data_IF_034886883775
#
_entry.id   IF_034886883775
#
_cell.length_a   1.000
_cell.length_b   1.000
_cell.length_c   1.000
_cell.angle_alpha   90.00
_cell.angle_beta   90.00
_cell.angle_gamma   90.00
#
_symmetry.space_group_name_H-M   'P 1'
#
loop_
_entity.id
_entity.type
_entity.pdbx_description
1 polymer ?
#
# COMPACT_ATOMS: atom_id res chain seq x y z
N UNK A 1 -4.86 28.48 -10.54
CA UNK A 1 -3.31 28.39 -9.92
C UNK A 1 -2.66 28.19 -11.52
N UNK A 2 -1.47 28.93 -11.69
CA UNK A 2 -0.66 28.38 -12.52
C UNK A 2 0.50 27.31 -12.41
N UNK A 3 0.68 26.23 -12.62
CA UNK A 3 1.53 24.97 -12.98
C UNK A 3 2.45 25.11 -12.59
N UNK A 4 3.49 24.79 -11.64
CA UNK A 4 4.86 25.75 -10.65
C UNK A 4 6.23 24.84 -12.12
N UNK A 5 6.71 25.33 -12.28
CA UNK A 5 8.33 24.53 -12.69
C UNK A 5 9.50 24.60 -11.77
N UNK A 6 9.33 23.16 -11.88
CA UNK A 6 10.09 22.78 -10.62
C UNK A 6 11.91 22.72 -11.51
N UNK A 7 12.09 22.77 -12.43
CA UNK A 7 13.19 22.13 -12.91
C UNK A 7 14.44 22.79 -12.45
N UNK A 8 14.61 23.93 -12.58
CA UNK A 8 15.38 24.43 -11.37
C UNK A 8 15.77 24.23 -9.88
N UNK A 9 14.61 23.64 -9.26
CA UNK A 9 14.51 23.40 -7.50
C UNK A 9 15.46 22.03 -8.08
N UNK A 10 14.89 21.39 -8.31
CA UNK A 10 15.00 19.55 -8.84
C UNK A 10 16.49 19.86 -9.22
N UNK A 11 16.92 20.05 -10.23
CA UNK A 11 18.30 20.49 -10.49
C UNK A 11 19.53 20.80 -8.66
N UNK A 12 18.76 21.92 -8.41
CA UNK A 12 19.96 22.48 -7.26
C UNK A 12 19.98 21.15 -5.95
N UNK A 13 18.88 20.45 -6.18
CA UNK A 13 18.45 19.59 -4.68
C UNK A 13 19.23 18.06 -5.26
N UNK A 14 19.24 18.01 -6.34
CA UNK A 14 20.03 16.91 -7.25
C UNK A 14 21.45 16.32 -6.98
N UNK A 15 21.90 17.89 -7.39
CA UNK A 15 23.39 18.12 -7.42
C UNK A 15 23.80 17.90 -5.89
N UNK A 16 22.96 18.94 -4.95
CA UNK A 16 23.86 18.69 -3.37
C UNK A 16 23.18 17.41 -3.14
N UNK A 17 22.20 16.23 -3.25
CA UNK A 17 22.05 15.12 -2.80
C UNK A 17 22.96 14.50 -3.59
N UNK A 18 23.98 14.92 -4.40
CA UNK A 18 24.46 13.93 -5.50
C UNK A 18 26.09 13.89 -4.35
N UNK A 19 26.25 15.43 -4.24
CA UNK A 19 28.03 15.88 -3.25
C UNK A 19 27.43 15.28 -2.37
N UNK A 20 26.38 14.86 -1.45
CA UNK A 20 26.45 14.51 0.17
C UNK A 20 26.32 13.44 -0.01
N UNK A 21 26.65 12.27 -1.25
CA UNK A 21 25.99 10.65 -1.35
C UNK A 21 26.82 10.47 -2.33
N UNK A 22 28.31 10.18 -2.15
CA UNK A 22 29.09 9.80 -3.13
C UNK A 22 29.27 8.53 -3.36
N UNK A 23 28.69 7.54 -2.66
CA UNK A 23 29.10 6.30 -2.37
C UNK A 23 27.24 5.24 -3.03
N UNK A 24 26.43 6.02 -2.63
CA UNK A 24 25.39 5.69 -2.91
C UNK A 24 25.29 5.63 -5.13
N UNK A 25 25.93 7.39 -5.27
CA UNK A 25 26.32 7.43 -6.24
C UNK A 25 26.93 6.71 -7.33
N UNK A 26 28.04 6.40 -7.13
CA UNK A 26 29.19 4.81 -7.20
C UNK A 26 28.55 3.45 -7.64
N UNK A 27 27.77 3.52 -6.48
CA UNK A 27 26.91 2.26 -6.53
C UNK A 27 25.87 2.10 -7.39
N UNK A 28 25.32 3.53 -7.84
CA UNK A 28 24.24 3.81 -8.62
C UNK A 28 24.50 3.45 -10.47
N UNK A 29 25.69 3.98 -10.41
CA UNK A 29 26.45 3.91 -11.37
C UNK A 29 26.49 2.51 -12.33
N UNK A 30 26.79 1.60 -11.23
CA UNK A 30 27.41 0.18 -11.45
C UNK A 30 25.90 -0.68 -11.81
N UNK A 31 24.86 0.01 -10.86
CA UNK A 31 23.32 -0.83 -10.57
C UNK A 31 23.01 -0.32 -12.37
N UNK A 32 22.77 0.56 -13.37
CA UNK A 32 22.21 1.40 -14.08
C UNK A 32 23.07 0.42 -15.38
N UNK A 33 24.03 -0.87 -14.99
CA UNK A 33 24.97 -1.09 -16.23
C UNK A 33 24.25 -2.77 -15.87
N UNK A 34 23.81 -2.97 -14.91
CA UNK A 34 22.98 -4.34 -14.72
C UNK A 34 21.38 -4.31 -13.99
N UNK A 35 21.11 -3.55 -13.55
CA UNK A 35 19.93 -3.25 -13.32
C UNK A 35 19.07 -2.41 -14.47
N UNK A 36 17.61 -2.41 -14.71
CA UNK A 36 17.27 -1.88 -15.36
C UNK A 36 16.91 -0.41 -14.23
N UNK A 37 16.71 0.62 -15.09
CA UNK A 37 16.56 2.12 -14.33
C UNK A 37 17.84 1.93 -12.82
N UNK A 38 18.68 0.64 -12.45
CA UNK A 38 19.54 1.03 -11.47
C UNK A 38 18.91 -0.09 -10.33
N UNK A 39 17.77 -0.80 -10.48
CA UNK A 39 17.00 -1.27 -9.48
C UNK A 39 15.87 -2.03 -10.09
N UNK A 40 15.05 -2.85 -8.65
CA UNK A 40 14.26 -4.16 -9.13
C UNK A 40 12.57 -2.94 -9.19
N UNK A 41 12.19 -2.18 -8.90
CA UNK A 41 10.94 -1.84 -8.03
C UNK A 41 10.80 -0.20 -8.29
N UNK A 42 10.09 0.47 -9.44
CA UNK A 42 10.22 1.54 -9.55
C UNK A 42 9.56 2.93 -8.71
N UNK A 43 9.31 2.66 -8.00
CA UNK A 43 8.95 3.44 -6.64
C UNK A 43 9.66 3.89 -5.73
N UNK A 44 10.65 2.43 -5.79
CA UNK A 44 11.94 2.75 -5.34
C UNK A 44 12.93 3.50 -5.57
N UNK A 45 12.63 3.93 -7.11
CA UNK A 45 14.15 4.71 -7.51
C UNK A 45 13.82 5.78 -7.43
N UNK A 46 14.09 6.29 -6.53
CA UNK A 46 14.21 8.14 -6.05
C UNK A 46 15.07 8.72 -6.95
N UNK A 47 14.73 9.74 -7.55
CA UNK A 47 16.12 10.49 -8.55
C UNK A 47 16.51 11.79 -7.71
N UNK A 48 18.21 12.02 -7.77
CA UNK A 48 18.70 11.54 -9.31
C UNK A 48 19.63 10.09 -9.19
N UNK A 49 18.99 9.51 -8.11
CA UNK A 49 19.44 8.06 -7.31
C UNK A 49 18.69 7.70 -5.93
N UNK A 50 18.61 6.85 -5.66
CA UNK A 50 17.78 6.16 -4.47
C UNK A 50 19.12 5.99 -3.34
N UNK A 51 19.18 6.28 -1.77
CA UNK A 51 20.05 6.07 -0.95
C UNK A 51 20.53 4.42 -1.29
N UNK A 52 21.47 3.88 -1.10
CA UNK A 52 21.60 2.50 -1.09
C UNK A 52 21.87 1.91 0.62
N UNK A 53 20.70 1.53 1.20
CA UNK A 53 20.53 1.31 2.43
C UNK A 53 22.05 -0.12 2.80
N UNK A 54 22.48 0.32 3.67
CA UNK A 54 23.93 -0.48 4.48
C UNK A 54 22.86 -1.81 5.54
N UNK A 55 22.14 -0.64 6.57
CA UNK A 55 21.53 -1.39 7.49
C UNK A 55 20.46 -0.41 8.07
N UNK A 56 19.88 -1.29 8.60
CA UNK A 56 18.25 -0.68 9.58
C UNK A 56 17.74 -0.97 10.98
N UNK A 57 17.39 -0.37 11.60
CA UNK A 57 16.83 -0.36 12.89
C UNK A 57 15.82 0.45 13.22
N UNK A 58 14.79 -0.15 13.90
CA UNK A 58 13.34 0.61 14.34
C UNK A 58 12.70 1.61 13.17
N UNK A 59 12.63 3.10 13.33
CA UNK A 59 12.40 4.02 12.50
C UNK A 59 13.51 4.81 11.89
N UNK A 60 14.79 3.75 11.45
CA UNK A 60 16.05 4.57 11.21
C UNK A 60 16.58 3.65 9.77
N UNK A 61 16.78 4.01 8.79
CA UNK A 61 17.87 2.76 8.13
C UNK A 61 19.35 3.81 7.63
N UNK A 62 20.52 3.19 7.65
CA UNK A 62 21.46 3.61 6.83
C UNK A 62 22.11 3.66 6.11
N UNK A 63 22.24 4.64 5.05
CA UNK A 63 22.93 4.53 3.58
C UNK A 63 24.64 4.48 4.02
N UNK A 64 25.10 3.96 2.64
CA UNK A 64 26.24 3.47 2.39
C UNK A 64 27.53 4.95 2.71
N UNK A 65 26.16 5.78 2.27
CA UNK A 65 27.11 7.09 3.06
C UNK A 65 27.23 7.40 4.47
N UNK A 66 26.56 6.92 5.55
CA UNK A 66 26.32 7.04 6.52
C UNK A 66 25.27 7.71 7.30
N UNK A 67 24.49 8.65 6.59
CA UNK A 67 23.84 8.79 7.20
C UNK A 67 22.64 8.23 7.62
N UNK A 68 21.99 8.77 8.73
CA UNK A 68 21.15 7.99 9.75
C UNK A 68 19.45 8.85 8.97
N UNK A 69 18.82 8.21 8.16
CA UNK A 69 17.30 8.52 7.70
C UNK A 69 16.49 8.04 8.16
N UNK A 70 15.77 8.87 8.47
CA UNK A 70 14.38 8.49 9.45
C UNK A 70 13.52 7.89 8.39
N UNK A 71 12.84 6.37 8.69
CA UNK A 71 11.78 6.56 7.55
C UNK A 71 10.84 6.20 8.00
N UNK A 72 9.88 7.29 7.32
CA UNK A 72 8.58 7.24 7.26
C UNK A 72 7.72 6.06 6.14
N UNK A 73 8.43 5.50 5.27
CA UNK A 73 7.51 4.42 4.56
C UNK A 73 7.50 3.50 4.68
N UNK A 74 8.07 2.91 5.55
CA UNK A 74 8.27 1.58 6.48
C UNK A 74 8.49 0.32 5.40
N UNK A 75 8.79 0.45 4.00
CA UNK A 75 8.45 -1.06 3.65
C UNK A 75 7.58 -0.98 2.66
N UNK A 76 6.94 0.44 2.17
CA UNK A 76 5.51 0.43 1.61
C UNK A 76 4.27 -0.11 2.56
N UNK A 77 4.69 0.62 3.81
CA UNK A 77 3.87 0.17 4.93
C UNK A 77 3.92 -1.58 5.63
N UNK A 78 4.79 -1.88 5.18
CA UNK A 78 4.52 -3.74 5.96
C UNK A 78 5.28 -3.17 7.52
N UNK A 79 6.12 -1.98 7.27
CA UNK A 79 6.98 -2.21 8.79
C UNK A 79 6.07 -2.24 10.23
N UNK A 80 4.85 -2.33 10.36
CA UNK A 80 3.91 -1.88 11.64
C UNK A 80 4.90 -1.92 13.07
N UNK A 81 6.20 -2.53 12.82
CA UNK A 81 6.86 -2.78 14.40
C UNK A 81 7.82 -2.14 14.48
N UNK A 82 8.31 -1.33 12.88
CA UNK A 82 9.63 -0.87 12.58
C UNK A 82 10.13 -1.80 12.21
N UNK A 83 11.36 -1.24 11.33
CA UNK A 83 12.51 -2.34 10.33
C UNK A 83 13.47 -3.60 11.77
N UNK A 84 13.43 -4.97 11.53
CA UNK A 84 13.70 -5.88 12.06
C UNK A 84 13.67 -5.74 13.55
N UNK A 85 12.03 -5.76 13.88
CA UNK A 85 11.76 -6.21 15.34
C UNK A 85 12.38 -7.25 15.88
N UNK A 86 12.83 -6.70 17.22
CA UNK A 86 13.43 -7.90 17.91
C UNK A 86 12.62 -9.33 18.08
N UNK A 87 11.25 -9.08 18.45
CA UNK A 87 10.13 -10.49 18.62
C UNK A 87 10.18 -11.22 17.08
N UNK A 88 10.52 -10.57 16.02
CA UNK A 88 10.14 -11.67 14.68
C UNK A 88 11.69 -12.04 14.46
N UNK A 89 13.45 -10.89 14.38
CA UNK A 89 14.12 -11.30 14.00
C UNK A 89 14.90 -12.11 14.66
N UNK A 90 14.46 -12.70 15.90
CA UNK A 90 15.56 -13.52 16.97
C UNK A 90 14.82 -14.95 16.50
N UNK A 91 13.19 -14.90 16.64
CA UNK A 91 12.71 -16.42 16.30
C UNK A 91 13.48 -17.13 15.00
N UNK A 92 13.33 -15.91 14.15
CA UNK A 92 13.49 -16.29 13.09
C UNK A 92 15.06 -16.85 12.33
N UNK A 93 16.23 -16.01 13.24
CA UNK A 93 17.75 -16.39 13.02
C UNK A 93 17.72 -17.20 13.54
N UNK A 94 16.93 -17.90 14.98
CA UNK A 94 17.24 -18.88 15.98
C UNK A 94 17.05 -20.04 15.12
N UNK A 95 15.58 -20.20 14.43
CA UNK A 95 15.54 -21.44 13.30
C UNK A 95 16.42 -21.57 12.12
N UNK A 96 17.20 -20.45 11.96
CA UNK A 96 17.83 -20.78 10.77
C UNK A 96 19.18 -21.61 11.49
N UNK A 97 19.63 -21.16 12.71
CA UNK A 97 20.88 -21.57 13.25
C UNK A 97 20.54 -22.87 13.93
N UNK A 98 19.09 -23.42 13.67
CA UNK A 98 18.57 -24.86 14.04
C UNK A 98 18.71 -25.28 12.69
N UNK A 99 18.77 -24.89 11.79
CA UNK A 99 19.16 -25.81 10.48
C UNK A 99 17.09 -26.57 10.10
N UNK A 100 16.45 -25.11 10.39
CA UNK A 100 15.45 -24.79 10.02
C UNK A 100 14.91 -23.27 9.37
N UNK A 101 14.32 -23.82 8.10
CA UNK A 101 13.90 -22.29 7.55
C UNK A 101 14.21 -22.22 6.19
N UNK A 102 15.20 -22.85 5.45
CA UNK A 102 15.57 -22.64 3.97
C UNK A 102 15.25 -23.98 3.62
N UNK A 103 14.63 -25.02 3.93
CA UNK A 103 14.04 -25.92 2.77
C UNK A 103 12.46 -25.57 2.08
N UNK A 104 12.34 -25.77 0.88
CA UNK A 104 11.67 -25.27 0.27
C UNK A 104 10.50 -26.35 -0.43
N UNK A 105 9.29 -26.35 -0.78
CA UNK A 105 8.79 -27.17 -1.36
C UNK A 105 8.14 -28.44 -0.78
N UNK A 106 8.07 -28.27 0.79
CA UNK A 106 7.27 -29.06 1.63
C UNK A 106 6.52 -28.59 2.81
N UNK A 107 5.16 -28.99 3.12
CA UNK A 107 4.14 -28.61 3.75
C UNK A 107 4.63 -28.83 5.16
N UNK A 108 4.48 -27.99 6.16
CA UNK A 108 4.68 -27.70 7.53
C UNK A 108 4.08 -27.74 8.55
N UNK A 109 3.52 -27.23 10.00
CA UNK A 109 2.53 -27.26 10.56
C UNK A 109 2.81 -25.46 10.84
N UNK A 110 3.44 -24.50 10.56
CA UNK A 110 3.61 -23.09 9.97
C UNK A 110 2.50 -22.65 9.25
N UNK A 111 1.89 -23.04 8.24
CA UNK A 111 1.35 -23.15 7.65
C UNK A 111 0.07 -23.47 7.76
N UNK A 112 -0.25 -24.18 9.18
CA UNK A 112 -1.43 -24.79 9.48
C UNK A 112 -1.89 -23.24 10.57
N UNK A 113 -0.75 -22.71 11.02
CA UNK A 113 -1.19 -22.37 12.22
C UNK A 113 -0.93 -20.59 11.30
N UNK A 114 -0.47 -20.40 10.66
CA UNK A 114 -0.90 -18.95 10.08
C UNK A 114 -2.44 -19.03 9.30
N UNK A 115 -2.91 -20.02 8.34
CA UNK A 115 -4.49 -20.26 8.34
C UNK A 115 -5.33 -20.11 9.08
N UNK A 116 -4.77 -20.50 10.53
CA UNK A 116 -5.74 -20.69 11.40
C UNK A 116 -5.99 -19.00 12.46
N UNK A 117 -4.82 -18.20 12.11
CA UNK A 117 -4.69 -17.09 12.84
C UNK A 117 -5.52 -16.37 11.87
N UNK A 118 -5.18 -16.69 10.18
CA UNK A 118 -6.06 -15.46 9.33
C UNK A 118 -7.84 -16.02 9.56
N UNK A 119 -7.62 -17.28 9.53
CA UNK A 119 -9.21 -17.31 9.84
C UNK A 119 -10.13 -16.98 10.88
N UNK A 120 -9.48 -16.98 12.17
CA UNK A 120 -10.20 -16.93 13.17
C UNK A 120 -10.34 -15.14 13.32
N UNK A 121 -8.94 -14.36 12.42
CA UNK A 121 -9.20 -12.68 12.52
C UNK A 121 -9.38 -12.00 11.47
N UNK A 122 -10.38 -12.83 10.48
CA UNK A 122 -10.89 -12.12 9.38
C UNK A 122 -12.07 -12.40 8.79
N UNK A 123 -12.29 -13.77 9.19
CA UNK A 123 -13.77 -14.16 9.05
C UNK A 123 -13.64 -15.11 7.63
N UNK A 124 -12.68 -15.32 7.38
CA UNK A 124 -12.18 -16.21 6.17
C UNK A 124 -12.58 -17.90 6.52
N UNK A 125 -12.83 -18.72 5.95
CA UNK A 125 -13.35 -20.40 6.00
C UNK A 125 -12.27 -21.06 5.87
N UNK A 126 -11.74 -20.82 4.66
CA UNK A 126 -10.35 -21.18 3.96
C UNK A 126 -9.92 -20.26 3.64
N UNK A 127 -8.15 -20.32 3.59
CA UNK A 127 -6.89 -19.90 2.84
C UNK A 127 -5.99 -20.74 2.36
N UNK A 128 -5.32 -19.86 1.07
CA UNK A 128 -4.20 -19.64 0.26
C UNK A 128 -3.19 -18.90 0.49
N UNK A 129 -2.24 -19.35 0.39
CA UNK A 129 -0.74 -18.34 0.64
C UNK A 129 -0.03 -18.05 -1.11
N UNK A 130 0.33 -17.63 -0.63
CA UNK A 130 1.16 -16.50 -1.95
C UNK A 130 2.73 -16.12 -1.69
N UNK A 131 3.30 -15.72 -2.18
CA UNK A 131 4.53 -14.88 -2.16
C UNK A 131 4.49 -13.07 -2.27
N UNK A 132 2.87 -12.86 -3.07
CA UNK A 132 2.96 -11.47 -3.05
C UNK A 132 1.37 -11.08 -3.34
N UNK A 133 1.04 -9.98 -2.78
CA UNK A 133 -0.37 -9.26 -2.74
C UNK A 133 -0.50 -9.03 -4.24
N UNK A 134 0.33 -8.99 -5.43
CA UNK A 134 0.14 -9.05 -6.74
C UNK A 134 -0.80 -10.24 -7.27
N UNK A 135 0.27 -11.28 -6.68
CA UNK A 135 -0.51 -12.41 -7.40
C UNK A 135 -1.44 -12.90 -6.43
N UNK A 136 -1.77 -12.55 -5.30
CA UNK A 136 -2.99 -12.84 -4.01
C UNK A 136 -4.29 -12.30 -4.88
N UNK A 137 -4.09 -11.00 -5.47
CA UNK A 137 -5.31 -10.37 -5.93
C UNK A 137 -5.24 -11.27 -7.49
N UNK A 138 -4.68 -11.01 -8.15
CA UNK A 138 -4.98 -12.06 -9.51
C UNK A 138 -5.46 -13.31 -9.00
N UNK A 139 -5.22 -13.98 -7.97
CA UNK A 139 -6.20 -15.46 -8.06
C UNK A 139 -7.10 -15.17 -7.24
N UNK A 140 -7.59 -14.05 -6.51
CA UNK A 140 -8.68 -13.92 -6.01
C UNK A 140 -10.08 -13.41 -7.32
N UNK A 141 -9.74 -12.47 -7.80
CA UNK A 141 -10.21 -12.19 -9.39
C UNK A 141 -10.63 -13.32 -10.07
N UNK A 142 -9.48 -14.07 -10.64
CA UNK A 142 -9.43 -15.82 -10.76
C UNK A 142 -10.54 -16.69 -10.02
N UNK A 143 -10.64 -16.94 -9.13
CA UNK A 143 -11.56 -17.53 -8.15
C UNK A 143 -12.88 -16.58 -8.16
N UNK A 144 -13.12 -15.58 -8.43
CA UNK A 144 -14.35 -14.94 -8.81
C UNK A 144 -14.97 -15.18 -9.96
N UNK A 145 -14.42 -15.33 -10.97
CA UNK A 145 -14.68 -15.71 -12.30
C UNK A 145 -14.99 -16.97 -12.60
N UNK A 146 -14.48 -17.92 -11.81
CA UNK A 146 -14.52 -19.34 -12.09
C UNK A 146 -15.86 -19.31 -11.01
N UNK A 147 -16.08 -18.85 -9.87
CA UNK A 147 -17.52 -19.09 -9.04
C UNK A 147 -18.44 -18.26 -9.72
N UNK A 148 -18.36 -17.47 -10.59
CA UNK A 148 -19.80 -16.61 -11.30
C UNK A 148 -19.94 -17.14 -12.68
N UNK A 149 -18.70 -17.71 -13.54
CA UNK A 149 -18.91 -17.55 -15.38
C UNK A 149 -19.02 -16.13 -16.08
N UNK A 150 -18.26 -15.67 -15.19
CA UNK A 150 -18.17 -14.07 -15.91
C UNK A 150 -17.03 -14.00 -15.66
N UNK A 151 -16.66 -12.49 -16.58
CA UNK A 151 -15.50 -11.94 -17.23
C UNK A 151 -15.03 -10.49 -16.68
N UNK A 152 -16.15 -9.54 -16.31
CA UNK A 152 -16.05 -8.62 -15.95
C UNK A 152 -15.41 -8.36 -14.35
N UNK A 153 -14.39 -7.52 -14.12
CA UNK A 153 -13.82 -7.26 -12.59
C UNK A 153 -14.22 -5.32 -12.90
N UNK A 154 -14.92 -5.26 -11.94
CA UNK A 154 -15.31 -4.21 -11.36
C UNK A 154 -14.20 -3.32 -10.28
N UNK A 155 -13.71 -2.21 -10.56
CA UNK A 155 -12.39 -2.02 -9.50
C UNK A 155 -12.52 -0.36 -9.63
N UNK A 156 -12.08 0.50 -8.21
CA UNK A 156 -11.91 1.99 -7.87
C UNK A 156 -11.09 2.52 -9.07
N UNK A 157 -11.32 3.65 -9.58
CA UNK A 157 -9.78 4.45 -9.85
C UNK A 157 -8.93 5.07 -9.21
N UNK A 158 -7.71 5.02 -9.42
CA UNK A 158 -6.72 4.77 -8.59
C UNK A 158 -6.45 3.77 -7.57
N UNK A 159 -7.68 2.66 -7.14
CA UNK A 159 -6.99 1.83 -6.66
C UNK A 159 -5.89 0.48 -6.93
N UNK A 160 -4.82 0.33 -5.98
CA UNK A 160 -3.69 -0.59 -6.52
C UNK A 160 -3.97 -1.62 -5.80
N UNK A 161 -4.25 -3.03 -6.72
CA UNK A 161 -4.65 -4.29 -6.89
C UNK A 161 -2.96 -5.16 -7.18
N UNK A 162 -1.89 -4.75 -7.41
CA UNK A 162 -1.12 -5.15 -8.13
C UNK A 162 -0.37 -4.94 -9.25
N UNK A 163 0.76 -5.50 -9.64
CA UNK A 163 1.41 -5.32 -11.20
C UNK A 163 0.81 -6.72 -11.63
N UNK A 164 -0.27 -7.14 -12.08
CA UNK A 164 -1.37 -8.31 -13.05
C UNK A 164 -2.07 -7.23 -13.70
N UNK A 165 -2.61 -8.47 -14.58
CA UNK A 165 -3.15 -7.88 -16.02
C UNK A 165 -4.60 -6.97 -15.77
N UNK A 166 -5.46 -7.47 -14.98
CA UNK A 166 -6.55 -6.41 -14.81
C UNK A 166 -6.47 -5.22 -13.42
N UNK A 167 -5.03 -5.03 -12.28
CA UNK A 167 -4.76 -4.44 -11.50
C UNK A 167 -4.28 -3.70 -12.20
N UNK A 168 -3.54 -3.46 -13.53
CA UNK A 168 -2.80 -2.48 -14.06
C UNK A 168 -4.10 -1.78 -15.28
N UNK A 169 -5.16 -1.46 -14.83
CA UNK A 169 -6.10 -0.94 -15.55
C UNK A 169 -6.38 -0.13 -14.47
N UNK A 170 -6.96 1.44 -14.71
CA UNK A 170 -7.30 2.43 -14.10
C UNK A 170 -6.17 2.77 -12.68
N UNK A 171 -5.00 3.03 -12.54
CA UNK A 171 -4.42 3.32 -11.68
C UNK A 171 -4.12 5.00 -11.38
N UNK A 172 -3.81 5.39 -12.79
CA UNK A 172 -2.88 6.55 -12.34
C UNK A 172 -4.14 7.46 -13.17
N UNK A 173 -4.38 8.98 -12.87
CA UNK A 173 -5.16 9.86 -13.74
C UNK A 173 -4.54 10.35 -14.71
N UNK A 174 -5.32 10.90 -15.80
CA UNK A 174 -5.43 10.76 -17.14
C UNK A 174 -5.76 12.31 -17.14
N UNK A 175 -5.36 13.11 -17.77
CA UNK A 175 -6.38 14.07 -18.71
C UNK A 175 -6.40 14.76 -19.59
N UNK A 176 -5.65 13.80 -20.68
CA UNK A 176 -5.48 13.63 -22.01
C UNK A 176 -7.14 12.62 -23.03
N UNK A 177 -7.69 13.35 -23.41
CA UNK A 177 -8.92 12.75 -24.13
C UNK A 177 -10.04 12.21 -23.00
N UNK A 178 -10.01 13.27 -22.09
CA UNK A 178 -10.98 13.36 -21.06
C UNK A 178 -10.44 12.71 -19.96
N UNK A 179 -10.75 13.94 -18.95
CA UNK A 179 -9.86 13.21 -17.52
C UNK A 179 -10.92 12.13 -16.56
N UNK A 180 -10.13 10.89 -16.55
CA UNK A 180 -10.46 10.13 -15.75
C UNK A 180 -9.44 8.94 -15.59
N UNK A 181 -9.88 7.79 -14.79
CA UNK A 181 -8.79 6.55 -14.63
C UNK A 181 -8.93 5.59 -15.01
N UNK A 182 -9.94 5.61 -16.48
CA UNK A 182 -10.18 4.25 -17.29
C UNK A 182 -9.45 4.35 -18.32
N UNK A 183 -7.91 3.73 -17.97
CA UNK A 183 -6.89 3.55 -18.72
C UNK A 183 -5.94 2.74 -18.80
N UNK A 184 -4.94 1.70 -19.50
CA UNK A 184 -4.18 0.88 -19.27
C UNK A 184 -2.88 1.30 -19.06
N UNK A 185 -2.20 1.36 -18.01
CA UNK A 185 -1.11 1.95 -17.31
C UNK A 185 0.27 0.96 -17.80
N UNK A 186 0.12 -0.04 -18.82
CA UNK A 186 0.93 -0.80 -18.70
C UNK A 186 1.27 -1.24 -20.35
N UNK A 187 2.20 -0.67 -21.38
CA UNK A 187 2.50 -1.53 -22.33
C UNK A 187 2.49 -2.89 -22.54
N UNK A 188 2.15 -3.72 -23.61
CA UNK A 188 2.58 -4.96 -23.06
C UNK A 188 1.18 -5.79 -22.96
N UNK A 189 -0.20 -5.08 -22.52
CA UNK A 189 -1.30 -5.54 -22.13
C UNK A 189 -2.43 -5.22 -23.16
N UNK A 190 -3.10 -6.43 -23.49
CA UNK A 190 -3.78 -6.89 -24.19
C UNK A 190 -5.20 -5.87 -24.17
N UNK A 191 -5.94 -5.12 -25.75
CA UNK A 191 -7.20 -4.39 -25.19
C UNK A 191 -8.12 -5.32 -24.93
N UNK A 192 -8.07 -6.64 -24.93
CA UNK A 192 -9.04 -7.42 -24.44
C UNK A 192 -9.12 -7.98 -22.99
N UNK A 193 -7.94 -7.81 -22.57
CA UNK A 193 -7.97 -6.88 -21.20
C UNK A 193 -8.12 -6.56 -20.32
N UNK A 194 -8.03 -5.25 -21.04
CA UNK A 194 -8.50 -3.66 -20.52
C UNK A 194 -10.14 -3.74 -20.34
N UNK A 195 -10.47 -4.31 -21.84
CA UNK A 195 -11.89 -4.49 -22.10
C UNK A 195 -12.72 -4.76 -20.95
N UNK A 196 -12.12 -5.70 -20.03
CA UNK A 196 -12.56 -6.77 -18.80
C UNK A 196 -12.59 -6.11 -17.88
N UNK A 197 -12.35 -4.70 -18.05
CA UNK A 197 -11.71 -4.00 -16.31
C UNK A 197 -13.09 -2.63 -16.27
N UNK A 198 -14.20 -2.97 -15.30
CA UNK A 198 -14.64 -1.50 -15.28
C UNK A 198 -14.43 -0.56 -14.26
N UNK A 199 -14.28 0.58 -14.26
CA UNK A 199 -13.70 1.60 -13.15
C UNK A 199 -14.95 2.63 -12.90
N UNK A 200 -14.97 2.48 -11.27
CA UNK A 200 -16.17 3.50 -10.76
C UNK A 200 -15.17 4.15 -9.83
N UNK A 201 -16.20 5.41 -9.34
CA UNK A 201 -15.37 6.65 -8.58
C UNK A 201 -15.81 5.70 -6.44
N UNK A 202 -14.41 6.30 -6.18
CA UNK A 202 -14.36 5.59 -4.83
C UNK A 202 -15.63 6.52 -3.83
N UNK A 203 -16.17 5.91 -3.17
CA UNK A 203 -17.43 6.41 -2.15
C UNK A 203 -18.33 7.14 -2.95
N UNK A 204 -19.03 7.09 -4.33
CA UNK A 204 -19.86 7.26 -4.82
C UNK A 204 -21.02 6.39 -5.30
N UNK A 205 -21.75 6.15 -4.13
CA UNK A 205 -23.04 4.98 -4.29
C UNK A 205 -23.74 4.80 -5.90
N UNK A 206 -23.88 6.09 -6.18
CA UNK A 206 -24.63 6.39 -7.26
C UNK A 206 -24.44 6.04 -8.85
N UNK A 207 -22.56 6.44 -8.79
CA UNK A 207 -21.73 5.51 -9.97
C UNK A 207 -21.73 4.07 -9.59
N UNK A 208 -21.41 3.51 -8.46
CA UNK A 208 -21.42 1.89 -8.40
C UNK A 208 -22.88 1.56 -8.66
N UNK A 209 -24.20 1.53 -8.36
CA UNK A 209 -25.53 1.31 -8.90
C UNK A 209 -25.38 1.55 -10.14
N UNK A 210 -25.27 2.64 -10.79
CA UNK A 210 -24.80 2.58 -12.33
C UNK A 210 -24.33 1.53 -13.16
N UNK A 211 -22.82 1.36 -12.58
CA UNK A 211 -21.76 0.39 -13.29
C UNK A 211 -22.83 -0.83 -12.91
N UNK A 212 -23.68 -1.40 -12.01
CA UNK A 212 -23.71 -2.62 -12.04
C UNK A 212 -25.29 -3.05 -12.82
N UNK A 213 -25.80 -1.89 -12.78
CA UNK A 213 -27.41 -1.58 -13.48
C UNK A 213 -27.26 -1.98 -14.93
N UNK A 214 -26.13 -1.13 -15.51
CA UNK A 214 -25.33 -1.17 -17.21
C UNK A 214 -24.76 -2.39 -17.22
N UNK A 215 -24.24 -3.34 -16.15
CA UNK A 215 -23.66 -4.78 -16.54
C UNK A 215 -23.54 -5.84 -15.93
N UNK A 216 -25.61 -5.57 -15.78
CA UNK A 216 -25.91 -6.97 -15.16
C UNK A 216 -25.71 -7.81 -15.69
N UNK A 217 -25.18 -9.48 -14.79
CA UNK A 217 -25.18 -10.44 -15.03
C UNK A 217 -23.36 -10.75 -16.09
N UNK A 218 -23.08 -9.34 -15.86
CA UNK A 218 -21.52 -9.46 -16.47
C UNK A 218 -20.26 -9.42 -15.41
N UNK A 219 -20.71 -8.54 -14.39
CA UNK A 219 -19.30 -8.07 -13.45
C UNK A 219 -18.80 -9.99 -12.53
N UNK A 220 -18.29 -10.36 -12.85
CA UNK A 220 -17.82 -11.78 -12.08
C UNK A 220 -17.36 -10.75 -10.13
N UNK A 221 -16.58 -10.23 -10.06
CA UNK A 221 -16.99 -9.28 -9.00
C UNK A 221 -16.21 -8.00 -8.78
N UNK A 222 -16.55 -7.01 -7.65
CA UNK A 222 -15.80 -5.92 -7.25
C UNK A 222 -15.18 -6.19 -6.10
N UNK A 223 -13.67 -5.61 -6.54
CA UNK A 223 -12.51 -5.63 -5.85
C UNK A 223 -12.58 -3.70 -5.69
N UNK A 224 -12.00 -3.96 -3.87
CA UNK A 224 -12.17 -2.60 -3.30
C UNK A 224 -11.09 -2.51 -2.54
N UNK A 225 -10.59 -1.40 -2.08
CA UNK A 225 -9.53 -1.46 -0.97
C UNK A 225 -10.58 -0.49 0.18
N UNK A 226 -10.85 -1.35 1.35
CA UNK A 226 -11.59 -0.81 2.48
C UNK A 226 -10.65 0.73 3.01
N UNK A 227 -9.72 0.78 3.24
CA UNK A 227 -8.85 1.66 2.88
C UNK A 227 -7.84 1.82 1.74
N UNK A 228 -8.17 2.95 0.93
CA UNK A 228 -7.41 3.20 -0.33
C UNK A 228 -6.24 3.66 0.42
N UNK A 229 -4.79 2.89 0.52
CA UNK A 229 -3.34 3.52 0.42
C UNK A 229 -2.74 3.96 -0.73
N UNK A 230 -2.72 3.74 -1.95
CA UNK A 230 -1.92 4.12 -2.86
C UNK A 230 -2.46 5.77 -3.58
N UNK A 231 -3.87 6.11 -3.45
CA UNK A 231 -4.16 7.21 -3.84
C UNK A 231 -5.40 8.28 -3.19
N UNK A 232 -4.42 8.47 -1.82
CA UNK A 232 -4.64 9.78 -1.34
C UNK A 232 -4.68 8.74 0.36
N UNK A 233 -4.78 7.77 0.96
CA UNK A 233 -4.89 7.48 1.66
C UNK A 233 -6.45 7.23 2.33
N UNK A 234 -6.88 6.52 1.68
CA UNK A 234 -8.50 7.50 2.13
C UNK A 234 -9.90 6.42 2.66
N UNK A 235 -10.28 6.66 3.66
CA UNK A 235 -11.25 5.66 4.37
C UNK A 235 -12.54 5.32 3.39
N UNK A 236 -12.70 3.87 3.07
CA UNK A 236 -14.23 3.77 2.47
C UNK A 236 -15.83 4.26 3.37
N UNK A 237 -16.58 4.69 3.10
CA UNK A 237 -17.54 5.10 4.06
C UNK A 237 -18.38 3.76 4.16
N UNK A 238 -18.95 3.67 5.28
CA UNK A 238 -19.66 2.40 5.49
C UNK A 238 -20.93 2.43 4.66
N UNK A 239 -21.50 3.11 4.32
CA UNK A 239 -22.90 3.23 3.27
C UNK A 239 -22.21 2.75 2.06
N UNK A 240 -21.41 3.09 1.34
CA UNK A 240 -20.54 2.60 0.49
C UNK A 240 -20.44 1.19 0.35
N UNK A 241 -19.61 0.57 1.57
CA UNK A 241 -19.11 -1.07 1.58
C UNK A 241 -20.40 -1.82 1.76
N UNK A 242 -21.53 -1.38 2.51
CA UNK A 242 -22.63 -1.70 2.92
C UNK A 242 -23.29 -1.86 1.24
N UNK A 243 -23.73 -0.89 0.48
CA UNK A 243 -23.98 -1.20 -1.19
C UNK A 243 -23.04 -1.82 -1.55
N UNK A 244 -21.91 -1.93 -1.44
CA UNK A 244 -20.95 -2.86 -2.59
C UNK A 244 -21.74 -4.42 -2.18
N UNK A 245 -21.84 -4.37 -0.86
CA UNK A 245 -22.38 -5.76 -0.29
C UNK A 245 -23.88 -5.79 -0.74
N UNK A 246 -24.72 -5.09 -0.88
CA UNK A 246 -26.16 -5.18 -1.39
C UNK A 246 -25.78 -5.47 -2.78
N UNK A 247 -25.33 -4.86 -3.58
CA UNK A 247 -24.99 -4.67 -5.03
C UNK A 247 -24.40 -5.74 -5.52
N UNK A 248 -23.41 -6.55 -4.79
CA UNK A 248 -22.90 -7.61 -5.69
C UNK A 248 -23.95 -8.67 -5.05
N UNK A 249 -24.41 -9.42 -4.37
CA UNK A 249 -25.44 -10.42 -3.52
C UNK A 249 -26.90 -10.34 -4.79
N UNK A 250 -26.94 -8.82 -4.54
CA UNK A 250 -28.41 -8.73 -5.85
C UNK A 250 -27.91 -8.97 -6.72
N UNK A 251 -26.92 -9.13 -7.70
CA UNK A 251 -26.32 -9.16 -8.68
C UNK A 251 -25.45 -10.55 -9.27
N UNK A 252 -25.32 -11.34 -7.83
CA UNK A 252 -24.75 -12.27 -8.20
C UNK A 252 -22.98 -12.36 -8.32
N UNK A 253 -22.60 -10.56 -7.83
CA UNK A 253 -21.50 -11.09 -7.78
C UNK A 253 -20.57 -11.03 -7.21
N UNK A 254 -19.22 -11.24 -6.62
CA UNK A 254 -18.79 -11.44 -5.47
C UNK A 254 -17.76 -10.12 -4.95
N UNK A 255 -17.90 -9.79 -3.58
CA UNK A 255 -17.22 -8.76 -3.09
C UNK A 255 -15.80 -9.24 -2.72
N UNK A 256 -14.81 -8.59 -3.40
CA UNK A 256 -13.35 -8.84 -2.73
C UNK A 256 -13.05 -7.70 -2.04
N UNK A 257 -12.31 -7.95 -0.79
CA UNK A 257 -11.87 -6.76 -0.19
C UNK A 257 -10.15 -7.16 -0.37
N UNK A 258 -9.57 -5.67 -1.01
CA UNK A 258 -7.98 -6.03 -1.22
C UNK A 258 -7.53 -5.22 -0.10
N UNK A 259 -7.05 -5.92 0.86
CA UNK A 259 -7.05 -5.68 2.67
C UNK A 259 -5.07 -6.38 2.31
N UNK A 260 -4.36 -5.90 1.50
CA UNK A 260 -3.12 -5.89 1.57
C UNK A 260 -2.18 -4.80 2.50
N UNK A 261 -3.37 -3.74 2.12
CA UNK A 261 -2.53 -2.14 3.09
C UNK A 261 -3.63 -2.54 4.70
N UNK A 262 -4.71 -2.73 4.57
CA UNK A 262 -5.18 -2.38 5.30
C UNK A 262 -5.92 -3.84 6.72
N UNK A 263 -5.27 -4.83 5.91
CA UNK A 263 -5.28 -6.15 6.93
C UNK A 263 -4.31 -6.07 7.98
N UNK A 264 -4.40 -5.89 9.34
CA UNK A 264 -3.89 -5.98 10.35
C UNK A 264 -3.21 -4.48 10.65
N UNK A 265 -3.77 -3.32 9.91
CA UNK A 265 -3.79 -1.97 10.17
C UNK A 265 -4.44 -1.56 11.16
N UNK A 266 -5.20 -1.31 11.38
CA UNK A 266 -6.39 -1.02 12.21
C UNK A 266 -7.04 -1.81 13.25
N UNK A 267 -6.70 -3.28 13.44
CA UNK A 267 -7.03 -3.99 14.53
C UNK A 267 -5.86 -5.26 14.25
N UNK A 268 -5.78 -5.82 15.18
CA UNK A 268 -5.18 -7.11 14.63
C UNK A 268 -6.23 -8.38 13.85
N UNK A 269 -6.29 -8.10 12.74
CA UNK A 269 -7.39 -8.65 11.64
C UNK A 269 -7.77 -7.66 10.79
N UNK A 270 -8.57 -8.33 10.31
CA UNK A 270 -9.40 -7.44 8.87
C UNK A 270 -9.86 -6.51 9.38
N UNK A 271 -10.12 -4.94 8.46
CA UNK A 271 -10.86 -4.40 8.11
C UNK A 271 -12.43 -4.43 8.22
N UNK A 272 -12.94 -5.48 7.54
CA UNK A 272 -14.43 -6.11 7.59
C UNK A 272 -14.59 -6.17 8.93
N UNK A 273 -14.11 -6.91 9.46
CA UNK A 273 -14.18 -6.85 11.16
C UNK A 273 -14.68 -5.52 11.63
N UNK A 274 -14.42 -4.21 11.38
CA UNK A 274 -14.46 -3.31 11.93
C UNK A 274 -15.33 -2.42 11.33
N UNK A 275 -15.69 -2.63 9.73
CA UNK A 275 -16.91 -2.09 9.24
C UNK A 275 -18.39 -2.93 9.43
N UNK A 276 -18.09 -4.20 9.61
CA UNK A 276 -18.90 -5.10 9.93
C UNK A 276 -19.81 -5.57 8.49
N UNK A 277 -18.82 -5.42 7.17
CA UNK A 277 -19.29 -6.12 6.13
C UNK A 277 -18.26 -7.10 5.96
N UNK A 278 -18.68 -8.17 5.21
CA UNK A 278 -18.09 -9.46 5.31
C UNK A 278 -18.03 -9.29 3.48
N UNK A 279 -16.92 -9.48 3.21
CA UNK A 279 -16.57 -9.65 1.57
C UNK A 279 -16.95 -11.13 1.19
N UNK A 280 -16.57 -11.70 0.08
CA UNK A 280 -16.73 -12.93 -0.44
C UNK A 280 -15.34 -13.40 -0.46
N UNK A 281 -14.08 -12.74 -0.97
CA UNK A 281 -12.79 -12.98 -0.72
C UNK A 281 -12.17 -12.00 0.23
N UNK A 282 -10.80 -11.88 0.05
CA UNK A 282 -10.14 -10.64 0.89
C UNK A 282 -8.47 -11.30 1.01
N UNK A 283 -7.97 -10.25 0.28
CA UNK A 283 -6.25 -10.59 0.30
C UNK A 283 -5.55 -9.75 1.06
N UNK A 284 -4.03 -10.79 1.78
CA UNK A 284 -3.95 -10.05 2.78
C UNK A 284 -2.33 -9.94 2.32
N UNK A 285 -1.54 -9.29 2.83
CA UNK A 285 -0.13 -9.55 2.23
C UNK A 285 0.70 -8.39 3.60
N UNK A 286 1.99 -7.09 3.13
CA UNK A 286 2.85 -6.95 3.69
C UNK A 286 3.00 -7.14 5.19
N UNK A 287 1.77 -6.47 6.59
CA UNK A 287 2.30 -6.98 7.56
C UNK A 287 2.22 -8.41 8.22
N UNK A 288 1.10 -8.82 7.74
CA UNK A 288 1.45 -10.37 7.88
C UNK A 288 2.65 -10.74 7.44
N UNK A 289 3.30 -10.54 6.75
CA UNK A 289 4.91 -11.17 6.58
C UNK A 289 5.90 -11.01 7.53
N UNK A 290 5.57 -10.13 8.29
CA UNK A 290 7.02 -9.84 9.57
C UNK A 290 7.90 -9.67 8.84
N UNK A 291 7.99 -8.68 7.58
CA UNK A 291 9.38 -8.40 6.76
C UNK A 291 9.29 -9.52 6.00
N UNK A 292 8.45 -10.76 5.81
CA UNK A 292 9.08 -11.69 4.88
C UNK A 292 8.15 -11.48 3.69
N UNK A 293 8.46 -12.02 2.44
CA UNK A 293 7.56 -11.95 1.56
C UNK A 293 6.20 -13.32 1.57
N UNK A 294 5.39 -12.90 1.86
CA UNK A 294 3.94 -13.57 2.76
C UNK A 294 2.72 -12.79 2.11
N UNK A 295 1.78 -13.59 1.04
CA UNK A 295 0.42 -13.54 1.15
C UNK A 295 -0.51 -13.91 0.93
N UNK A 296 -1.75 -13.97 0.94
CA UNK A 296 -2.94 -14.94 1.09
C UNK A 296 -3.92 -14.54 0.56
N UNK A 297 -4.57 -15.01 0.22
CA UNK A 297 -6.08 -15.52 -0.42
C UNK A 297 -6.78 -15.61 0.79
N UNK A 298 -8.12 -15.41 1.40
CA UNK A 298 -9.43 -16.01 2.59
C UNK A 298 -10.29 -15.48 2.21
N UNK A 299 -11.09 -16.47 2.23
CA UNK A 299 -12.84 -16.10 1.97
C UNK A 299 -13.80 -17.25 2.16
N UNK A 300 -14.71 -17.20 1.83
CA UNK A 300 -15.74 -18.33 1.53
C UNK A 300 -15.57 -19.90 1.19
N UNK A 301 -15.76 -20.65 1.82
CA UNK A 301 -15.25 -22.41 1.81
C UNK A 301 -15.55 -22.38 0.27
N UNK A 302 -16.77 -22.58 -0.25
CA UNK A 302 -17.18 -23.15 -1.64
C UNK A 302 -16.11 -22.24 -2.68
N UNK A 303 -16.03 -20.91 -2.55
CA UNK A 303 -15.25 -20.05 -3.49
C UNK A 303 -13.88 -20.42 -3.09
N UNK A 304 -13.12 -20.52 -2.51
CA UNK A 304 -11.95 -21.16 -2.27
C UNK A 304 -11.64 -22.71 -2.72
N UNK A 305 -12.77 -23.55 -2.76
CA UNK A 305 -12.52 -25.11 -3.17
C UNK A 305 -12.17 -24.83 -4.46
N UNK A 306 -12.30 -24.19 -5.20
CA UNK A 306 -12.29 -23.56 -6.47
C UNK A 306 -10.58 -23.86 -7.02
N UNK A 307 -10.02 -23.62 -5.81
CA UNK A 307 -8.35 -23.37 -5.44
C UNK A 307 -7.92 -25.15 -5.14
N UNK A 308 -8.79 -25.73 -5.16
CA UNK A 308 -8.71 -27.07 -4.90
C UNK A 308 -7.84 -28.15 -6.19
N UNK A 309 -7.88 -29.14 -5.84
CA UNK A 309 -7.64 -30.33 -7.06
C UNK A 309 -8.75 -30.03 -8.03
N UNK A 310 -9.51 -30.86 -7.81
CA UNK A 310 -10.87 -30.63 -8.26
C UNK A 310 -11.95 -29.40 -8.41
N UNK A 311 -10.82 -28.29 -8.35
CA UNK A 311 -12.07 -27.33 -8.24
C UNK A 311 -11.81 -26.24 -9.68
N UNK A 312 -10.61 -26.72 -10.49
CA UNK A 312 -10.67 -26.16 -11.77
C UNK A 312 -9.82 -25.13 -11.88
N UNK A 313 -9.55 -23.95 -10.78
CA UNK A 313 -8.24 -22.87 -10.53
C UNK A 313 -7.01 -22.81 -10.33
N UNK A 314 -6.33 -23.25 -11.06
CA UNK A 314 -4.70 -23.85 -11.30
C UNK A 314 -3.95 -22.48 -9.98
N UNK A 315 -4.15 -22.63 -8.94
CA UNK A 315 -3.07 -21.86 -8.07
C UNK A 315 -2.57 -22.88 -7.46
N UNK A 316 -1.08 -21.75 -7.45
CA UNK A 316 0.37 -22.58 -6.97
C UNK A 316 1.00 -21.82 -6.20
N UNK A 317 0.50 -20.52 -6.14
CA UNK A 317 1.17 -19.65 -5.15
C UNK A 317 2.94 -19.27 -5.78
N UNK A 318 3.39 -20.42 -6.47
CA UNK A 318 4.95 -20.10 -6.65
C UNK A 318 6.00 -21.23 -6.12
N UNK A 319 6.85 -21.26 -6.20
CA UNK A 319 8.03 -22.20 -5.33
C UNK A 319 8.24 -21.75 -4.33
N UNK A 320 8.12 -20.56 -3.46
CA UNK A 320 8.03 -20.30 -2.74
C UNK A 320 7.31 -19.66 -1.77
N UNK A 321 5.61 -19.86 -2.05
CA UNK A 321 4.67 -19.73 -1.12
C UNK A 321 4.63 -20.97 -0.32
N UNK A 322 4.28 -20.14 1.24
CA UNK A 322 4.76 -20.53 2.41
C UNK A 322 6.02 -21.62 2.73
N UNK A 323 7.63 -20.39 2.11
CA UNK A 323 8.25 -20.47 2.50
C UNK A 323 8.41 -20.38 3.94
N UNK A 324 9.40 -21.66 4.91
CA UNK A 324 9.47 -21.65 6.20
C UNK A 324 9.49 -20.55 6.66
N UNK A 325 10.84 -19.52 6.82
CA UNK A 325 11.34 -18.88 7.04
C UNK A 325 10.13 -17.43 7.40
N UNK A 326 9.41 -17.51 6.04
CA UNK A 326 8.42 -16.52 5.90
C UNK A 326 7.18 -16.88 6.39
N UNK A 327 7.12 -18.32 7.08
CA UNK A 327 5.98 -18.87 7.29
C UNK A 327 6.03 -18.54 9.12
N UNK A 328 6.95 -18.79 9.87
CA UNK A 328 7.30 -18.40 11.06
C UNK A 328 7.59 -17.14 11.54
N UNK A 329 8.25 -15.88 10.32
CA UNK A 329 7.76 -14.50 10.64
C UNK A 329 6.13 -13.97 10.34
N UNK A 330 5.63 -14.56 9.90
CA UNK A 330 4.33 -14.66 9.49
C UNK A 330 2.91 -14.81 10.65
N UNK A 331 3.27 -16.16 11.63
CA UNK A 331 3.03 -16.79 12.32
C UNK A 331 3.75 -15.61 13.72
N UNK A 332 4.78 -15.42 13.83
CA UNK A 332 5.36 -14.62 15.03
C UNK A 332 4.88 -13.52 14.97
N UNK A 333 4.62 -12.44 13.75
CA UNK A 333 3.80 -11.18 13.82
C UNK A 333 2.50 -11.15 14.02
N UNK A 334 1.84 -11.62 13.25
CA UNK A 334 0.63 -11.81 13.92
C UNK A 334 -0.26 -12.66 15.48
N UNK A 335 0.70 -13.14 15.91
CA UNK A 335 0.45 -13.06 17.62
C UNK A 335 0.74 -12.41 18.30
N UNK A 336 1.97 -11.71 17.91
CA UNK A 336 2.56 -10.44 18.10
C UNK A 336 1.69 -9.36 18.76
N UNK A 337 0.79 -9.03 17.28
CA UNK A 337 -0.41 -7.91 16.94
C UNK A 337 -1.62 -7.95 17.49
N UNK A 338 -1.73 -9.85 17.45
CA UNK A 338 -3.01 -10.25 18.61
C UNK A 338 -2.56 -10.25 20.06
N UNK A 339 -2.02 -10.19 20.38
CA UNK A 339 -1.39 -10.34 21.85
C UNK A 339 -1.33 -9.02 22.35
N UNK A 340 -0.99 -8.29 21.28
CA UNK A 340 -1.08 -6.39 21.96
C UNK A 340 -1.55 -5.41 21.42
N UNK A 341 -2.92 -6.16 20.59
CA UNK A 341 -3.91 -5.35 20.34
C UNK A 341 -3.75 -4.25 20.73
N UNK A 342 -4.49 -4.22 21.81
CA UNK A 342 -4.74 -3.00 22.77
C UNK A 342 -3.68 -1.73 22.96
N UNK A 343 -2.40 -2.11 22.81
CA UNK A 343 -1.43 -1.37 22.87
C UNK A 343 -1.21 -0.62 21.53
N UNK A 344 -0.94 -1.37 20.31
CA UNK A 344 0.14 -1.06 19.34
C UNK A 344 -1.23 -0.32 18.62
N UNK A 345 -2.63 -0.96 18.15
CA UNK A 345 -3.18 0.59 16.79
C UNK A 345 -3.56 1.39 17.99
N UNK A 346 -4.03 1.60 18.98
CA UNK A 346 -3.92 2.88 19.88
C UNK A 346 -3.12 3.64 19.85
N UNK A 347 -1.88 3.28 20.34
CA UNK A 347 -0.36 4.29 20.10
C UNK A 347 -0.46 4.51 18.37
N UNK A 348 -0.46 3.97 17.34
CA UNK A 348 -0.53 3.45 16.41
C UNK A 348 -1.42 4.84 15.45
N UNK A 349 -2.39 5.07 16.11
CA UNK A 349 -3.68 6.07 16.14
C UNK A 349 -2.83 7.54 16.03
N UNK A 350 -2.48 7.63 17.77
CA UNK A 350 -2.29 8.71 18.52
C UNK A 350 -0.98 9.22 17.60
N UNK A 351 -0.17 8.74 17.34
CA UNK A 351 1.16 8.93 16.54
C UNK A 351 1.35 9.49 15.08
N UNK A 352 -0.01 8.58 14.30
CA UNK A 352 -0.64 8.87 13.04
C UNK A 352 -1.30 10.77 12.84
N UNK A 353 -2.65 10.50 13.83
CA UNK A 353 -2.70 12.41 13.89
C UNK A 353 -1.55 12.93 13.82
N UNK A 354 -0.72 13.04 15.33
CA UNK A 354 0.07 13.72 15.47
C UNK A 354 1.22 14.21 14.23
N UNK A 355 1.56 13.03 13.66
CA UNK A 355 2.08 13.47 12.38
C UNK A 355 1.65 13.95 11.22
N UNK A 356 0.55 13.91 11.03
CA UNK A 356 -0.36 14.52 9.96
C UNK A 356 -1.01 15.84 10.49
N UNK A 357 -0.66 16.50 11.85
CA UNK A 357 -1.22 17.72 12.20
C UNK A 357 0.25 17.76 11.82
N UNK A 358 1.18 17.27 12.93
CA UNK A 358 2.82 18.52 12.52
C UNK A 358 2.85 18.59 11.12
N UNK A 359 2.64 17.92 10.41
CA UNK A 359 3.33 17.95 8.51
C UNK A 359 2.59 19.12 8.10
N UNK A 360 1.61 18.54 8.22
CA UNK A 360 0.14 19.68 7.70
C UNK A 360 0.89 21.42 8.10
N UNK A 361 0.87 21.54 9.55
CA UNK A 361 1.52 22.78 9.66
C UNK A 361 2.76 23.21 9.42
N UNK A 362 3.70 22.38 9.54
CA UNK A 362 5.12 22.56 9.57
C UNK A 362 5.05 23.04 7.59
N UNK A 363 4.78 22.17 7.11
CA UNK A 363 4.56 22.83 5.54
C UNK A 363 3.71 23.65 4.98
N UNK A 364 2.87 24.56 5.78
CA UNK A 364 2.15 25.60 5.53
C UNK A 364 2.74 26.59 6.39
N UNK A 365 3.63 26.53 7.34
CA UNK A 365 4.29 27.60 7.72
C UNK A 365 5.52 28.03 6.76
N UNK A 366 5.76 27.05 6.41
CA UNK A 366 7.04 26.73 5.60
C UNK A 366 6.14 27.59 3.86
N UNK A 367 5.68 27.79 3.42
CA UNK A 367 4.55 28.54 2.35
C UNK A 367 3.99 27.74 0.88
N UNK A 368 3.82 26.57 1.79
CA UNK A 368 2.94 25.51 0.97
C UNK A 368 1.73 25.13 1.01
N UNK A 369 0.84 25.31 0.46
CA UNK A 369 -1.02 24.91 0.43
C UNK A 369 -0.53 23.25 0.80
N UNK A 370 -0.59 22.80 1.82
CA UNK A 370 -0.60 21.08 2.32
C UNK A 370 -1.97 20.90 3.16
N UNK A 371 -2.20 19.67 2.57
CA UNK A 371 -3.31 18.65 3.17
C UNK A 371 -3.06 17.51 4.03
N UNK A 372 -2.99 16.95 4.46
CA UNK A 372 -2.52 15.77 4.71
C UNK A 372 -4.15 15.07 4.94
N UNK A 373 -4.13 13.85 4.76
CA UNK A 373 -5.26 12.64 4.81
C UNK A 373 -4.85 11.51 5.28
N UNK A 374 -5.35 10.41 5.51
CA UNK A 374 -4.66 9.09 6.35
C UNK A 374 -5.72 9.04 7.56
N UNK A 375 -6.61 9.88 8.09
CA UNK A 375 -7.80 9.36 9.15
C UNK A 375 -8.13 8.42 8.70
N UNK A 376 -8.95 8.03 10.07
CA UNK A 376 -10.21 6.94 9.81
C UNK A 376 -11.47 7.51 9.94
N UNK A 377 -12.47 7.04 9.94
CA UNK A 377 -13.62 8.00 9.93
C UNK A 377 -14.85 7.40 11.02
N UNK A 378 -16.04 7.72 10.72
CA UNK A 378 -16.99 7.38 11.87
C UNK A 378 -17.23 5.65 12.01
N UNK A 379 -16.67 4.80 10.98
CA UNK A 379 -17.01 3.60 11.05
C UNK A 379 -15.71 2.69 11.06
N UNK A 380 -14.03 3.56 10.81
CA UNK A 380 -12.80 3.02 10.61
C UNK A 380 -12.27 3.73 11.70
N UNK A 381 -10.87 3.26 12.76
CA UNK A 381 -10.11 3.69 13.85
C UNK A 381 -9.31 4.48 12.98
N UNK A 382 -8.69 5.68 13.42
CA UNK A 382 -7.59 6.12 12.72
C UNK A 382 -6.62 5.14 13.08
N UNK A 383 -5.29 5.82 11.97
CA UNK A 383 -4.09 5.10 11.83
C UNK A 383 -2.91 5.26 11.94
N UNK A 384 -2.17 5.07 11.84
CA UNK A 384 -0.44 5.51 11.34
C UNK A 384 -0.43 5.94 9.89
N UNK A 385 -1.25 6.05 8.95
CA UNK A 385 -0.88 6.48 7.39
C UNK A 385 -1.62 7.61 7.76
N UNK A 386 -0.25 8.02 6.74
CA UNK A 386 -0.21 9.94 6.10
C UNK A 386 -0.09 9.93 4.57
N UNK A 387 -0.61 10.68 3.95
CA UNK A 387 -0.31 11.34 2.85
C UNK A 387 -0.83 13.23 2.76
N UNK A 388 0.32 13.62 2.13
CA UNK A 388 0.51 14.62 1.89
C UNK A 388 -0.22 15.06 0.57
N UNK A 389 -0.68 15.96 0.21
CA UNK A 389 -1.25 16.84 -0.82
C UNK A 389 -1.25 18.32 -0.81
N UNK A 390 -1.11 18.43 -1.85
CA UNK A 390 -0.94 20.09 -2.03
C UNK A 390 -1.78 20.84 -3.78
N UNK A 391 -2.87 20.47 -3.07
CA UNK A 391 -4.28 21.09 -3.82
C UNK A 391 -3.56 23.13 -4.01
N UNK A 392 -4.34 23.17 -4.91
CA UNK A 392 -4.23 24.43 -6.06
C UNK A 392 -5.39 25.25 -5.13
N UNK A 393 -6.29 24.88 -5.15
CA UNK A 393 -7.36 25.21 -4.52
C UNK A 393 -7.41 25.10 -2.86
N UNK A 394 -7.27 26.42 -1.76
CA UNK A 394 -7.39 26.27 -0.23
C UNK A 394 -8.59 25.19 0.05
N UNK A 395 -9.59 25.59 -0.54
CA UNK A 395 -10.86 24.88 -0.31
C UNK A 395 -10.85 23.25 -0.64
N UNK A 396 -10.14 22.75 -1.23
CA UNK A 396 -10.39 20.94 -1.93
C UNK A 396 -9.91 20.65 -0.44
N UNK A 397 -10.95 19.54 -0.05
CA UNK A 397 -10.94 18.69 0.85
C UNK A 397 -9.90 17.63 0.59
N UNK A 398 -9.12 17.12 -0.30
CA UNK A 398 -8.46 16.00 -1.13
C UNK A 398 -9.00 15.03 -0.13
N UNK A 399 -10.46 14.17 -0.20
CA UNK A 399 -11.61 13.29 -0.21
C UNK A 399 -11.60 12.03 -1.08
N UNK A 400 -11.41 12.40 -2.52
CA UNK A 400 -11.61 11.60 -3.22
C UNK A 400 -10.06 10.98 -4.26
N UNK A 401 -9.76 10.16 -4.90
CA UNK A 401 -8.72 9.96 -5.70
C UNK A 401 -8.61 10.71 -6.55
N UNK A 402 -10.06 11.33 -7.40
CA UNK A 402 -10.03 12.11 -8.55
C UNK A 402 -9.01 13.56 -7.84
N UNK A 403 -9.54 14.05 -6.68
CA UNK A 403 -8.58 15.01 -6.57
C UNK A 403 -7.70 14.92 -5.38
N UNK A 404 -7.21 14.14 -5.19
CA UNK A 404 -5.41 13.67 -4.54
C UNK A 404 -4.55 13.48 -5.40
N UNK A 405 -4.97 12.59 -7.16
CA UNK A 405 -4.56 12.55 -8.35
C UNK A 405 -4.21 12.85 -9.53
N UNK A 406 -5.61 13.57 -9.89
CA UNK A 406 -5.56 14.53 -10.96
C UNK A 406 -4.69 16.16 -11.27
N UNK A 407 -3.76 15.98 -11.56
CA UNK A 407 -2.82 17.06 -11.89
C UNK A 407 -3.04 18.46 -12.12
N UNK A 408 -4.29 18.48 -12.27
CA UNK A 408 -5.10 19.80 -12.71
C UNK A 408 -5.84 20.26 -10.73
N UNK A 409 -5.70 19.60 -9.96
CA UNK A 409 -6.67 19.55 -9.18
C UNK A 409 -5.12 20.04 -7.39
N UNK A 410 -4.41 18.75 -7.65
CA UNK A 410 -3.06 18.71 -6.96
C UNK A 410 -1.80 19.08 -7.83
N UNK A 411 -0.83 19.25 -7.10
CA UNK A 411 0.33 19.47 -7.58
C UNK A 411 1.29 18.00 -7.12
N UNK A 412 1.19 17.02 -8.02
CA UNK A 412 1.19 15.80 -7.96
C UNK A 412 3.05 15.63 -7.94
N UNK A 413 3.51 16.54 -8.99
CA UNK A 413 4.95 16.65 -9.12
C UNK A 413 5.91 17.28 -7.36
N UNK A 414 4.91 18.14 -6.58
CA UNK A 414 5.41 18.58 -5.82
C UNK A 414 5.49 17.39 -4.72
N UNK A 415 4.40 16.71 -4.43
CA UNK A 415 4.04 15.42 -3.43
C UNK A 415 5.25 14.56 -3.73
N UNK A 416 5.28 13.74 -4.83
CA UNK A 416 5.83 12.78 -5.71
C UNK A 416 7.14 12.94 -5.66
N UNK A 417 7.73 13.99 -6.21
CA UNK A 417 9.48 14.11 -6.49
C UNK A 417 9.99 15.13 -5.67
N UNK A 418 9.55 16.71 -5.78
CA UNK A 418 10.43 17.95 -5.17
C UNK A 418 10.20 17.60 -3.21
N UNK A 419 9.11 17.21 -2.87
CA UNK A 419 8.96 16.91 -1.64
C UNK A 419 10.33 16.04 -1.10
N UNK A 420 9.75 15.20 -1.59
CA UNK A 420 10.57 13.90 -1.31
C UNK A 420 12.34 13.81 -1.58
N UNK A 421 12.60 14.28 -2.37
CA UNK A 421 13.97 15.14 -2.55
C UNK A 421 14.74 15.69 -1.48
N UNK A 422 13.97 17.22 -1.18
CA UNK A 422 14.16 17.88 -0.14
C UNK A 422 14.02 17.87 1.54
N UNK A 423 13.47 16.81 1.53
CA UNK A 423 13.01 15.80 3.19
C UNK A 423 14.46 14.89 2.87
N UNK A 424 14.80 14.13 1.86
CA UNK A 424 16.16 13.57 2.19
C UNK A 424 17.27 13.94 2.12
N UNK A 425 17.23 15.54 1.93
CA UNK A 425 18.56 16.30 1.82
C UNK A 425 18.65 16.49 3.75
N UNK A 426 17.15 16.11 3.97
CA UNK A 426 17.12 17.00 5.53
C UNK A 426 17.19 15.72 6.66
N UNK A 427 17.68 14.45 6.24
CA UNK A 427 17.65 12.49 6.60
C UNK A 427 15.93 12.07 6.85
N UNK A 428 14.70 12.38 5.82
CA UNK A 428 14.13 12.03 6.21
C UNK A 428 13.49 11.72 4.93
N UNK A 429 12.88 10.15 4.99
CA UNK A 429 12.51 9.26 3.94
C UNK A 429 10.94 9.17 3.97
N UNK A 430 10.73 9.05 2.65
CA UNK A 430 9.22 9.71 2.71
C UNK A 430 8.80 9.09 0.74
N UNK A 431 7.33 8.34 0.92
CA UNK A 431 7.03 8.36 -0.50
C UNK A 431 5.36 8.40 -0.31
N UNK A 432 4.94 8.39 -1.41
CA UNK A 432 3.29 9.04 -1.65
C UNK A 432 3.29 10.31 -0.82
N UNK A 433 3.87 10.71 -0.85
CA UNK A 433 3.76 12.21 -0.13
C UNK A 433 4.40 12.17 2.11
N UNK A 434 3.52 10.59 2.21
CA UNK A 434 4.95 10.64 3.29
C UNK A 434 4.67 9.37 4.04
N UNK A 435 3.42 8.75 4.03
CA UNK A 435 3.72 7.00 4.27
C UNK A 435 3.03 6.41 5.66
N UNK A 436 3.49 6.10 6.58
CA UNK A 436 3.23 5.17 7.77
C UNK A 436 4.54 5.35 8.80
N UNK A 437 3.81 5.49 10.03
CA UNK A 437 3.99 5.50 11.23
C UNK A 437 4.09 3.75 11.50
N UNK A 438 5.46 3.57 12.45
CA UNK A 438 5.53 2.31 13.02
C UNK A 438 5.86 2.07 14.90
N UNK A 439 5.67 1.08 15.52
CA UNK A 439 5.57 0.91 16.83
C UNK A 439 7.20 1.57 17.31
N UNK A 440 7.92 1.72 16.26
CA UNK A 440 9.33 2.46 16.53
C UNK A 440 9.78 3.48 16.70
N UNK A 441 8.22 4.19 15.77
CA UNK A 441 8.19 6.08 15.84
C UNK A 441 7.96 6.48 17.11
N UNK A 442 8.56 7.84 17.87
CA UNK A 442 8.54 8.68 19.18
C UNK A 442 7.81 9.85 18.87
N UNK A 443 7.39 10.93 19.36
CA UNK A 443 6.99 12.03 19.56
C UNK A 443 8.23 12.62 18.87
N UNK A 444 9.60 12.62 19.16
CA UNK A 444 10.63 13.07 19.02
C UNK A 444 10.93 13.06 17.63
N UNK A 445 10.64 11.91 16.59
CA UNK A 445 10.59 11.45 15.37
C UNK A 445 9.92 12.52 14.53
N UNK A 446 8.43 12.49 15.38
CA UNK A 446 7.52 13.48 14.65
C UNK A 446 8.04 15.48 14.73
N UNK A 447 8.72 15.26 15.73
CA UNK A 447 9.29 16.75 15.92
C UNK A 447 10.35 17.02 15.29
N UNK A 448 10.73 15.98 15.28
CA UNK A 448 12.13 15.99 14.21
C UNK A 448 11.62 16.14 12.02
N UNK A 449 10.41 15.14 12.33
CA UNK A 449 9.94 15.66 10.52
C UNK A 449 9.01 16.74 10.27
N UNK A 450 8.60 17.47 11.28
CA UNK A 450 7.98 18.51 11.11
C UNK A 450 9.09 19.91 11.00
N UNK A 451 9.89 19.63 11.70
CA UNK A 451 11.31 20.56 11.33
C UNK A 451 11.94 20.27 9.89
N UNK A 452 12.19 18.85 9.86
CA UNK A 452 12.53 18.98 7.99
C UNK A 452 11.56 19.43 7.25
N UNK A 453 10.02 19.46 7.09
CA UNK A 453 9.52 19.46 6.31
C UNK A 453 8.98 20.80 6.47
N UNK A 454 9.49 21.73 7.37
CA UNK A 454 9.50 23.55 7.60
C UNK A 454 11.04 23.60 6.34
N UNK A 455 11.76 23.26 6.78
CA UNK A 455 12.91 23.97 6.00
C UNK A 455 12.79 23.13 4.48
N UNK A 456 12.31 22.53 4.58
CA UNK A 456 12.36 21.67 2.74
C UNK A 456 11.11 22.64 2.28
N UNK A 457 10.11 22.88 2.61
CA UNK A 457 9.35 24.02 2.27
C UNK A 457 9.54 25.32 2.10
N UNK A 458 10.44 25.77 3.28
CA UNK A 458 11.06 27.28 2.65
C UNK A 458 12.00 27.20 1.48
N UNK A 459 12.94 25.90 1.57
CA UNK A 459 13.99 26.04 0.57
C UNK A 459 13.29 25.53 -0.83
N UNK A 460 12.15 25.04 -1.06
CA UNK A 460 11.09 24.90 -2.37
C UNK A 460 11.29 25.89 -2.64
N UNK A 461 10.41 27.17 -2.09
CA UNK A 461 9.54 28.23 -2.16
C UNK A 461 10.61 29.28 -2.71
N UNK A 462 11.87 29.18 -1.68
CA UNK A 462 13.18 29.92 -2.01
C UNK A 462 13.85 29.86 -3.86
N UNK A 463 13.74 28.48 -4.15
CA UNK A 463 13.95 28.37 -5.30
C UNK A 463 12.95 28.32 -6.35
N UNK A 464 11.95 28.55 -6.28
CA UNK A 464 10.63 28.45 -6.95
C UNK A 464 10.80 30.19 -7.60
#
# INVERSE_FOLDING_TARGET
>A
MEKKDYSRALAVLAEEYTQRSPRSASINKDAIRVLVDGGNHAIRLVRPFPPRIRSSHGAFVTDEDGHQILDFWQGHHANILGHNPREIAEPVSSALAAGFGLQSGFTDSLQVQAAQILCSRTGAERVRFTSSGSLATMYAIMLARAATGREKVLKIGGGWHGAQPWGLVGVDYHTENGSSFQHSESRGLPSAVADQVLVTSFNDVGMLEEKFRRNDSRIACFIVEPFMGSSGSLPASLAFLKKARELTQKHGALLIFDEVISGFRFCAGSASRVFQVQPDLATFAKIIGGGMPVAAVGGKADVMELAGRAGGVRFSGGTYSCHPSSMLASVTMMRHLVSHEQEIYPRLALLGEEARATVQEALRAGGLNARCTGRGNDALPDSSLASVHFPYDEGCSCDTPEQTRNPDVCDVVLSDTVLQLALLLEDVFVMHGLGSLSMAHTHKDISRLGDACRKAAQRIVSLL
#
